data_IF_836968953894
#
_entry.id   IF_836968953894
#
_cell.length_a   1.000
_cell.length_b   1.000
_cell.length_c   1.000
_cell.angle_alpha   90.00
_cell.angle_beta   90.00
_cell.angle_gamma   90.00
#
_symmetry.space_group_name_H-M   'P 1'
#
loop_
_entity.id
_entity.type
_entity.pdbx_description
1 polymer ?
#
# COMPACT_ATOMS: atom_id res chain seq x y z
N UNK A 1 21.16 -13.44 24.73
CA UNK A 1 20.02 -12.99 24.30
C UNK A 1 19.64 -13.01 22.78
N UNK A 2 19.38 -13.72 21.95
CA UNK A 2 18.67 -13.31 20.77
C UNK A 2 17.89 -12.39 20.12
N UNK A 3 18.16 -11.11 19.70
CA UNK A 3 17.38 -10.42 19.16
C UNK A 3 16.95 -11.08 17.91
N UNK A 4 15.34 -11.04 18.31
CA UNK A 4 14.57 -11.84 17.16
C UNK A 4 15.16 -11.45 15.81
N UNK A 5 15.76 -11.91 14.67
CA UNK A 5 16.15 -11.77 13.36
C UNK A 5 14.66 -11.37 12.72
N UNK A 6 14.89 -9.87 12.16
CA UNK A 6 13.76 -9.71 11.58
C UNK A 6 13.90 -10.61 10.06
N UNK A 7 13.67 -11.66 9.79
CA UNK A 7 13.16 -12.13 8.78
C UNK A 7 12.87 -11.20 7.59
N UNK A 8 13.47 -11.82 6.54
CA UNK A 8 13.25 -10.74 5.56
C UNK A 8 11.74 -11.56 5.26
N UNK A 9 10.73 -10.60 5.66
CA UNK A 9 9.18 -10.54 5.15
C UNK A 9 9.18 -9.64 3.65
N UNK A 10 9.05 -10.77 2.82
CA UNK A 10 8.84 -10.46 1.61
C UNK A 10 7.52 -10.25 1.31
N UNK A 11 6.59 -9.09 1.82
CA UNK A 11 5.30 -8.89 1.82
C UNK A 11 5.25 -8.59 0.35
N UNK A 12 4.22 -9.21 0.17
CA UNK A 12 3.44 -8.86 -1.39
C UNK A 12 2.29 -7.93 -1.00
N UNK A 13 1.43 -7.45 -2.28
CA UNK A 13 0.73 -6.84 -1.84
C UNK A 13 -0.34 -8.17 -2.80
N UNK A 14 -1.27 -8.60 -2.12
CA UNK A 14 -1.94 -9.78 -3.02
C UNK A 14 -3.79 -9.46 -2.97
N UNK A 15 -3.63 -8.91 -4.47
CA UNK A 15 -4.57 -8.33 -4.74
C UNK A 15 -5.70 -9.50 -4.64
N UNK A 16 -6.96 -9.45 -3.73
CA UNK A 16 -8.02 -9.80 -3.53
C UNK A 16 -9.05 -9.15 -5.26
N UNK A 17 -9.42 -10.21 -5.65
CA UNK A 17 -10.68 -10.25 -6.37
C UNK A 17 -11.83 -9.40 -6.11
N UNK A 18 -11.95 -7.45 -6.81
CA UNK A 18 -12.82 -7.07 -6.31
C UNK A 18 -12.46 -5.90 -6.89
N UNK A 19 -12.62 -5.24 -8.26
CA UNK A 19 -12.86 -4.07 -8.86
C UNK A 19 -11.69 -3.31 -9.70
N UNK A 20 -11.45 -1.41 -9.65
CA UNK A 20 -10.99 -1.22 -10.66
C UNK A 20 -10.01 -0.28 -9.58
N UNK A 21 -8.45 -0.34 -9.41
CA UNK A 21 -7.60 0.03 -8.69
C UNK A 21 -8.06 -0.46 -7.28
N UNK A 22 -7.40 -1.46 -7.04
CA UNK A 22 -7.68 -2.32 -5.64
C UNK A 22 -6.98 -1.51 -4.43
N UNK A 23 -5.52 -1.33 -4.66
CA UNK A 23 -5.01 -0.91 -3.97
C UNK A 23 -4.59 0.45 -3.77
N UNK A 24 -5.06 1.51 -2.95
CA UNK A 24 -4.64 2.78 -2.60
C UNK A 24 -3.23 2.87 -1.30
N UNK A 25 -2.51 3.65 -1.81
CA UNK A 25 -1.42 3.75 -0.81
C UNK A 25 -1.10 5.02 -0.53
N UNK A 26 -0.78 5.45 0.60
CA UNK A 26 -0.29 7.20 1.03
C UNK A 26 1.11 6.84 1.24
N UNK A 27 1.42 7.55 0.13
CA UNK A 27 3.14 8.16 0.19
C UNK A 27 3.38 8.60 1.44
N UNK A 28 4.76 9.41 1.74
CA UNK A 28 4.71 10.28 2.77
C UNK A 28 3.94 11.52 3.34
N UNK A 29 3.89 11.84 4.60
CA UNK A 29 2.29 13.11 4.64
C UNK A 29 1.15 12.66 3.97
N UNK A 30 0.97 11.72 3.61
CA UNK A 30 -0.64 11.52 3.11
C UNK A 30 -1.40 10.53 4.45
N UNK A 31 -2.68 10.64 4.72
CA UNK A 31 -3.02 10.00 5.30
C UNK A 31 -4.52 9.91 5.37
N UNK A 32 -5.25 9.57 3.73
CA UNK A 32 -6.30 8.60 3.62
C UNK A 32 -6.80 7.42 4.22
N UNK A 33 -8.09 7.82 4.32
CA UNK A 33 -8.69 6.65 5.52
C UNK A 33 -9.89 6.70 4.92
N UNK A 34 -10.02 5.99 4.32
CA UNK A 34 -11.73 6.26 3.66
C UNK A 34 -12.65 5.33 4.20
N UNK A 35 -12.22 4.51 5.13
CA UNK A 35 -13.21 3.81 6.52
C UNK A 35 -12.49 4.16 8.08
N UNK A 36 -12.37 5.10 8.22
CA UNK A 36 -11.39 4.96 9.49
C UNK A 36 -11.00 3.72 10.32
N UNK A 37 -10.17 3.22 9.15
CA UNK A 37 -9.12 2.01 9.32
C UNK A 37 -8.25 1.95 10.44
N UNK A 38 -8.52 1.23 11.17
CA UNK A 38 -7.93 1.18 12.83
C UNK A 38 -6.34 0.17 12.76
N UNK A 39 -5.96 -0.46 10.93
CA UNK A 39 -5.11 -0.95 10.73
C UNK A 39 -4.30 -0.78 9.67
N UNK A 40 -3.13 -0.19 9.31
CA UNK A 40 -2.70 -0.44 8.14
C UNK A 40 -1.49 -1.44 7.97
N UNK A 41 -0.74 -1.63 6.46
CA UNK A 41 0.09 -2.01 6.15
C UNK A 41 1.18 -0.69 5.53
N UNK A 42 2.52 -1.04 6.14
CA UNK A 42 3.51 0.10 5.70
C UNK A 42 4.75 -0.95 4.86
N UNK A 43 4.20 -0.52 3.98
CA UNK A 43 5.77 -0.98 2.79
C UNK A 43 6.90 -0.17 2.94
N UNK A 44 8.13 -1.06 3.18
CA UNK A 44 9.64 -0.33 2.51
C UNK A 44 9.85 -0.79 0.99
N UNK A 45 9.96 0.35 0.46
CA UNK A 45 10.17 0.24 -1.07
C UNK A 45 11.39 0.35 -1.74
N UNK A 46 11.69 0.09 -2.85
CA UNK A 46 13.30 0.98 -3.46
C UNK A 46 12.93 1.65 -4.31
N UNK A 47 13.82 2.74 -4.47
CA UNK A 47 13.43 3.70 -5.57
C UNK A 47 12.95 3.53 -6.39
N UNK A 48 13.47 2.62 -7.21
CA UNK A 48 12.94 2.55 -8.53
C UNK A 48 10.90 1.88 -8.27
N UNK A 49 10.29 1.55 -7.14
CA UNK A 49 9.28 1.25 -6.92
C UNK A 49 8.40 2.94 -7.00
N UNK A 50 9.61 3.88 -5.95
CA UNK A 50 9.00 5.17 -5.83
C UNK A 50 8.60 5.88 -7.23
N UNK A 51 9.41 5.49 -8.26
CA UNK A 51 9.47 6.49 -9.07
C UNK A 51 8.02 6.08 -10.11
N UNK A 52 7.57 4.68 -9.91
CA UNK A 52 6.46 4.42 -10.18
C UNK A 52 5.48 4.63 -10.02
N UNK A 53 5.05 4.85 -8.43
CA UNK A 53 4.28 5.76 -7.82
C UNK A 53 3.94 7.35 -8.10
N UNK A 54 5.52 8.02 -8.26
CA UNK A 54 5.39 9.32 -9.01
C UNK A 54 4.86 9.87 -10.41
N UNK A 55 5.18 8.63 -11.19
CA UNK A 55 4.45 8.71 -12.61
C UNK A 55 2.90 8.35 -12.75
N UNK A 56 2.26 9.06 -11.65
CA UNK A 56 0.88 8.52 -11.64
C UNK A 56 -0.01 9.72 -12.39
N UNK A 57 -0.79 9.50 -12.74
CA UNK A 57 -1.64 10.68 -13.84
C UNK A 57 -2.81 10.73 -12.34
N UNK A 58 -3.22 12.15 -13.28
CA UNK A 58 -4.58 12.44 -12.55
C UNK A 58 -5.87 11.96 -12.49
N UNK A 59 -6.45 11.53 -11.28
CA UNK A 59 -7.81 10.72 -11.56
C UNK A 59 -8.76 11.81 -12.26
N UNK A 60 -8.83 13.10 -11.82
CA UNK A 60 -9.34 13.73 -12.10
C UNK A 60 -9.86 14.32 -13.93
N UNK A 61 -8.13 14.12 -14.05
CA UNK A 61 -8.00 14.09 -15.73
C UNK A 61 -9.02 13.17 -16.68
N UNK A 62 -9.33 11.95 -16.15
CA UNK A 62 -9.33 10.60 -16.68
C UNK A 62 -10.72 10.22 -16.79
N UNK A 63 -11.21 11.01 -18.15
CA UNK A 63 -12.25 10.62 -18.39
C UNK A 63 -13.14 8.89 -18.38
N UNK A 64 -11.81 7.59 -18.35
CA UNK A 64 -12.87 6.74 -17.85
C UNK A 64 -13.24 6.13 -16.86
N UNK A 65 -12.83 6.99 -15.91
CA UNK A 65 -12.88 6.90 -14.43
C UNK A 65 -11.81 5.84 -13.95
N UNK A 66 -12.26 5.16 -12.84
CA UNK A 66 -11.28 4.73 -11.70
C UNK A 66 -10.61 3.24 -12.74
N UNK A 67 -11.97 2.99 -13.39
CA UNK A 67 -12.00 1.23 -14.27
C UNK A 67 -10.85 1.24 -15.40
N UNK A 68 -10.25 2.40 -16.04
CA UNK A 68 -9.81 2.46 -17.33
C UNK A 68 -8.06 1.90 -16.97
N UNK A 69 -7.08 2.50 -15.67
CA UNK A 69 -5.97 2.45 -15.83
C UNK A 69 -5.60 1.35 -14.67
N UNK A 70 -5.55 0.39 -15.07
CA UNK A 70 -5.32 -1.10 -14.63
C UNK A 70 -4.11 -1.37 -14.77
N UNK A 71 -2.78 -0.65 -16.04
CA UNK A 71 -1.80 -0.78 -15.92
C UNK A 71 -1.10 0.22 -15.21
N UNK A 72 -1.00 1.24 -14.45
CA UNK A 72 -0.66 2.36 -14.32
C UNK A 72 -1.16 2.83 -13.08
N UNK A 73 -0.47 3.71 -12.16
CA UNK A 73 -0.91 4.76 -11.01
C UNK A 73 -1.89 6.02 -11.10
N UNK A 74 -2.45 5.98 -10.27
CA UNK A 74 -3.34 7.12 -10.53
C UNK A 74 -3.33 8.12 -9.11
N UNK A 75 -3.32 9.23 -9.33
CA UNK A 75 -3.23 10.01 -8.38
C UNK A 75 -4.43 10.87 -8.49
N UNK A 76 -5.10 10.87 -6.66
CA UNK A 76 -6.59 11.68 -6.43
C UNK A 76 -5.60 13.42 -6.21
N UNK A 77 -5.21 14.14 -6.70
CA UNK A 77 -4.90 15.11 -6.10
C UNK A 77 -5.18 16.59 -5.81
N UNK A 78 -6.88 16.61 -5.73
CA UNK A 78 -7.63 17.46 -5.27
C UNK A 78 -8.10 17.67 -3.69
N UNK A 79 -8.39 16.65 -3.29
CA UNK A 79 -8.82 16.12 -2.40
C UNK A 79 -7.89 15.19 -1.23
N UNK A 80 -7.20 14.38 -1.77
CA UNK A 80 -5.88 13.65 -0.99
C UNK A 80 -4.85 13.30 -1.21
N UNK A 81 -4.13 14.47 -1.41
CA UNK A 81 -2.76 14.98 -1.61
C UNK A 81 -2.06 13.46 -1.33
N UNK A 82 -0.98 12.73 -2.47
CA UNK A 82 -0.24 11.61 -1.77
C UNK A 82 -0.93 10.20 -2.12
N UNK A 83 -2.27 10.49 -1.98
CA UNK A 83 -2.68 9.14 -2.40
C UNK A 83 -2.70 8.45 -3.44
N UNK A 84 -2.28 7.40 -3.88
CA UNK A 84 -1.95 6.66 -4.96
C UNK A 84 -2.69 5.24 -4.86
N UNK A 85 -3.67 5.22 -6.10
CA UNK A 85 -4.13 4.58 -6.60
C UNK A 85 -3.28 3.32 -7.53
N UNK A 86 -2.74 1.82 -7.13
CA UNK A 86 -2.30 1.16 -8.24
C UNK A 86 -3.09 0.31 -8.76
N UNK A 87 -3.07 0.29 -10.02
CA UNK A 87 -3.69 -0.51 -11.15
C UNK A 87 -3.41 -1.68 -10.73
N UNK A 88 -4.49 -2.98 -11.29
CA UNK A 88 -4.61 -4.67 -10.79
C UNK A 88 -3.47 -5.31 -11.36
N UNK A 89 -3.28 -5.18 -12.81
CA UNK A 89 -1.99 -5.54 -13.30
C UNK A 89 -0.90 -5.21 -12.49
N UNK A 90 -0.21 -4.21 -12.55
CA UNK A 90 0.88 -3.69 -11.51
C UNK A 90 1.00 -4.50 -10.25
N UNK A 91 -0.04 -5.42 -9.83
CA UNK A 91 -0.19 -6.17 -8.76
C UNK A 91 -0.03 -7.43 -9.02
N UNK A 92 -0.89 -8.20 -9.82
CA UNK A 92 -1.50 -9.33 -9.55
C UNK A 92 -0.33 -10.20 -10.48
N UNK A 93 0.43 -9.55 -11.35
CA UNK A 93 1.46 -10.48 -12.25
C UNK A 93 2.32 -11.08 -11.81
N UNK A 94 2.89 -12.35 -11.10
CA UNK A 94 3.71 -12.50 -10.15
C UNK A 94 5.25 -11.81 -11.60
N UNK A 95 5.69 -11.49 -12.15
CA UNK A 95 6.34 -10.75 -13.11
C UNK A 95 6.12 -9.01 -12.68
N UNK A 96 5.29 -8.47 -11.85
CA UNK A 96 4.74 -7.38 -11.38
C UNK A 96 6.11 -6.55 -10.54
N UNK A 97 6.62 -5.08 -11.41
CA UNK A 97 7.76 -4.67 -11.14
C UNK A 97 7.35 -4.20 -9.78
N UNK A 98 6.38 -3.85 -9.51
CA UNK A 98 5.79 -3.60 -8.60
C UNK A 98 5.87 -4.20 -6.66
N UNK A 99 5.79 -6.05 -7.07
CA UNK A 99 5.41 -6.53 -6.14
C UNK A 99 7.10 -7.43 -5.99
N UNK A 100 7.77 -7.20 -7.04
CA UNK A 100 8.95 -7.68 -6.53
C UNK A 100 9.89 -6.41 -6.18
N UNK A 101 10.11 -5.46 -6.33
CA UNK A 101 10.53 -4.23 -5.31
C UNK A 101 9.89 -3.86 -3.87
N UNK A 102 9.05 -4.77 -3.10
CA UNK A 102 8.75 -4.81 -1.82
C UNK A 102 10.01 -5.26 -1.12
N UNK A 103 10.76 -4.84 -0.05
CA UNK A 103 11.63 -5.05 0.46
C UNK A 103 10.81 -5.61 1.88
N UNK A 104 9.73 -4.70 2.41
CA UNK A 104 9.71 -4.76 3.58
C UNK A 104 8.32 -4.84 4.00
N UNK A 105 7.28 -5.50 4.71
CA UNK A 105 6.09 -5.24 4.82
C UNK A 105 5.75 -5.51 6.65
N UNK A 106 4.95 -4.38 7.24
CA UNK A 106 4.92 -4.41 8.55
C UNK A 106 3.27 -4.27 9.00
N UNK A 107 2.44 -4.34 9.40
CA UNK A 107 1.11 -3.89 10.31
C UNK A 107 1.27 -3.31 10.97
N UNK A 108 0.54 -2.17 11.34
CA UNK A 108 0.90 -1.23 12.25
C UNK A 108 -0.56 -1.03 12.62
N UNK A 109 -1.15 -0.42 13.89
CA UNK A 109 -2.77 -0.30 14.39
C UNK A 109 -2.53 1.24 14.54
N UNK A 110 -3.47 2.25 14.47
CA UNK A 110 -3.93 3.45 15.06
C UNK A 110 -4.50 2.96 16.52
N UNK A 111 -3.98 3.62 17.42
CA UNK A 111 -3.91 3.69 19.09
C UNK A 111 -4.46 5.73 19.52
N UNK A 112 -5.31 6.03 19.97
CA UNK A 112 -5.56 7.36 20.59
C UNK A 112 -5.20 8.09 19.13
N UNK A 113 -5.05 7.86 17.95
CA UNK A 113 -4.89 8.92 16.81
C UNK A 113 -3.07 8.40 16.25
N UNK A 114 -2.19 7.93 16.76
CA UNK A 114 -1.20 7.34 16.58
C UNK A 114 -0.57 5.88 15.81
N UNK A 115 -0.36 6.09 15.08
CA UNK A 115 -0.13 4.60 14.21
C UNK A 115 1.19 4.02 15.13
N UNK A 116 1.49 3.03 15.33
CA UNK A 116 2.75 2.20 15.91
C UNK A 116 2.04 0.19 15.70
N UNK A 117 3.21 0.02 15.91
CA UNK A 117 2.75 -1.53 16.01
C UNK A 117 1.89 -2.00 17.16
N UNK A 118 1.29 -3.50 16.17
CA UNK A 118 -0.02 -3.80 17.13
C UNK A 118 0.96 -4.39 18.47
N UNK A 119 -0.11 -4.40 19.51
CA UNK A 119 0.47 -4.89 20.59
C UNK A 119 0.31 -6.14 20.62
N UNK A 120 1.65 -7.29 20.69
CA UNK A 120 1.10 -8.97 20.40
C UNK A 120 0.27 -8.94 21.70
N UNK A 121 -1.33 -9.58 20.23
CA UNK A 121 -1.80 -10.17 21.42
C UNK A 121 -0.88 -11.37 22.16
N UNK A 122 -0.60 -11.63 24.04
CA UNK A 122 -0.43 -12.37 24.62
C UNK A 122 -0.99 -13.67 24.66
N UNK A 123 -1.82 -14.47 23.91
CA UNK A 123 -2.05 -15.66 23.51
C UNK A 123 -0.95 -16.98 23.81
N UNK A 124 -0.09 -17.06 24.95
CA UNK A 124 0.06 -18.48 25.10
C UNK A 124 -0.91 -19.49 24.47
N UNK A 125 -0.09 -20.15 23.79
CA UNK A 125 -1.22 -21.64 23.49
C UNK A 125 -0.77 -22.28 24.44
N UNK A 126 -1.25 -22.78 25.72
CA UNK A 126 -1.66 -23.87 26.77
C UNK A 126 -1.50 -25.05 25.88
#
# INVERSE_FOLDING_TARGET
MREGEVEASGGKIVPHIKGSVDHWVNLSGANWNPNDEVFRVVYTITQKRMDILQNAKDLEKFFVGKAGYKDGVLSKNTNEAGARGIGYNLIKNPDSVFNNEIIKARREQKVKGKWGRPKKCSHKLD
#
